data_IF_958415667547
#
_entry.id   IF_958415667547
#
_cell.length_a   1.000
_cell.length_b   1.000
_cell.length_c   1.000
_cell.angle_alpha   90.00
_cell.angle_beta   90.00
_cell.angle_gamma   90.00
#
_symmetry.space_group_name_H-M   'P 1'
#
loop_
_entity.id
_entity.type
_entity.pdbx_description
1 polymer ?
#
# COMPACT_ATOMS: atom_id res chain seq x y z
N UNK A 1 -52.63 23.25 15.28
CA UNK A 1 -52.04 21.86 16.04
C UNK A 1 -51.46 20.95 14.44
N UNK A 2 -51.93 20.55 13.39
CA UNK A 2 -51.55 20.04 12.04
C UNK A 2 -50.36 20.75 11.67
N UNK A 3 -50.32 21.82 11.30
CA UNK A 3 -49.17 22.56 10.40
C UNK A 3 -47.90 22.34 11.23
N UNK A 4 -47.73 22.66 12.65
CA UNK A 4 -46.70 22.17 13.34
C UNK A 4 -45.51 21.04 13.40
N UNK A 5 -46.59 20.37 13.15
CA UNK A 5 -46.29 18.73 13.04
C UNK A 5 -45.69 17.83 12.02
N UNK A 6 -46.07 18.90 10.62
CA UNK A 6 -45.77 18.74 9.32
C UNK A 6 -44.57 19.30 9.36
N UNK A 7 -44.04 20.62 9.96
CA UNK A 7 -43.27 21.44 9.91
C UNK A 7 -41.93 20.68 10.68
N UNK A 8 -42.13 20.16 12.38
CA UNK A 8 -41.30 19.44 12.80
C UNK A 8 -41.13 18.07 11.97
N UNK A 9 -41.69 17.35 11.42
CA UNK A 9 -41.01 16.54 10.63
C UNK A 9 -40.39 15.85 9.40
N UNK A 10 -40.68 17.47 8.77
CA UNK A 10 -39.38 18.24 7.55
C UNK A 10 -38.71 18.59 7.98
N UNK A 11 -38.43 19.28 9.37
CA UNK A 11 -36.67 20.15 10.10
C UNK A 11 -36.04 18.54 10.35
N UNK A 12 -37.01 17.32 11.20
CA UNK A 12 -36.13 16.27 11.24
C UNK A 12 -35.56 15.14 10.04
N UNK A 13 -36.04 15.47 8.81
CA UNK A 13 -35.84 14.96 7.41
C UNK A 13 -34.48 15.64 6.77
N UNK A 14 -34.63 17.47 7.32
CA UNK A 14 -33.76 17.43 6.44
C UNK A 14 -32.43 17.32 7.59
N UNK A 15 -32.60 17.41 8.77
CA UNK A 15 -31.31 17.34 9.91
C UNK A 15 -30.70 15.66 9.21
N UNK A 16 -31.80 14.56 9.32
CA UNK A 16 -31.00 12.90 8.97
C UNK A 16 -30.65 13.34 7.63
N UNK A 17 -30.90 14.52 6.75
CA UNK A 17 -30.07 14.13 5.21
C UNK A 17 -28.87 15.03 5.24
N UNK A 18 -28.78 16.29 6.17
CA UNK A 18 -27.57 16.92 6.10
C UNK A 18 -26.61 16.02 7.05
N UNK A 19 -27.26 15.78 8.11
CA UNK A 19 -26.21 14.23 8.69
C UNK A 19 -25.61 13.38 8.27
N UNK A 20 -26.49 12.47 7.18
CA UNK A 20 -26.23 11.88 6.09
C UNK A 20 -24.92 12.27 5.27
N UNK A 21 -24.73 13.73 4.80
CA UNK A 21 -23.98 14.37 4.36
C UNK A 21 -22.60 14.42 4.91
N UNK A 22 -22.46 14.09 6.42
CA UNK A 22 -21.41 14.49 7.26
C UNK A 22 -20.71 13.03 7.48
N UNK A 23 -21.69 12.18 7.11
CA UNK A 23 -21.40 10.67 6.76
C UNK A 23 -20.57 10.84 5.23
N UNK A 24 -20.03 11.69 4.64
CA UNK A 24 -18.94 12.03 3.60
C UNK A 24 -17.69 11.19 4.21
N UNK A 25 -17.41 9.89 3.80
CA UNK A 25 -16.07 9.44 4.01
C UNK A 25 -15.51 10.11 3.64
N UNK A 26 -14.78 11.16 4.23
CA UNK A 26 -13.24 11.74 4.08
C UNK A 26 -12.31 10.41 4.91
N UNK A 27 -11.15 10.42 4.20
CA UNK A 27 -10.09 9.60 4.33
C UNK A 27 -9.53 9.80 5.60
N UNK A 28 -10.01 9.39 6.64
CA UNK A 28 -9.39 9.52 8.22
C UNK A 28 -8.48 8.32 7.89
N UNK A 29 -7.15 8.93 8.29
CA UNK A 29 -5.57 8.17 8.27
C UNK A 29 -5.41 6.60 8.94
N UNK A 30 -4.60 6.12 8.94
CA UNK A 30 -4.24 4.68 8.17
C UNK A 30 -4.94 3.79 9.32
N UNK A 31 -5.87 3.49 8.99
CA UNK A 31 -6.62 2.59 9.28
C UNK A 31 -7.47 2.07 8.27
N UNK A 32 -7.06 1.68 7.40
CA UNK A 32 -7.86 0.81 5.84
C UNK A 32 -8.05 -0.46 6.42
N UNK A 33 -9.51 -0.69 6.83
CA UNK A 33 -10.26 -1.79 7.62
C UNK A 33 -8.78 -2.78 7.61
N UNK A 34 -8.00 -3.04 8.71
CA UNK A 34 -7.04 -3.87 8.76
C UNK A 34 -7.76 -5.24 8.99
N UNK A 35 -6.97 -6.61 7.92
CA UNK A 35 -7.07 -7.71 8.41
C UNK A 35 -5.94 -8.68 8.71
N UNK A 36 -6.46 -8.82 9.48
CA UNK A 36 -4.86 -10.13 9.92
C UNK A 36 -5.01 -11.34 8.94
N UNK A 37 -4.09 -11.51 8.47
CA UNK A 37 -3.88 -12.59 7.40
C UNK A 37 -4.16 -14.30 7.76
N UNK A 38 -5.17 -14.82 7.52
CA UNK A 38 -5.56 -15.73 8.12
C UNK A 38 -5.46 -17.32 6.78
N UNK A 39 -5.34 -18.13 7.18
CA UNK A 39 -4.72 -19.28 5.65
C UNK A 39 -3.78 -19.04 4.85
N UNK A 40 -2.58 -18.62 6.16
CA UNK A 40 -1.37 -18.40 5.36
C UNK A 40 -0.58 -19.86 5.17
N UNK A 41 -0.09 -20.35 4.40
CA UNK A 41 0.90 -21.10 4.23
C UNK A 41 2.42 -20.89 3.22
N UNK A 42 3.42 -20.26 4.36
CA UNK A 42 4.31 -19.84 3.57
C UNK A 42 4.15 -18.80 2.15
N UNK A 43 3.04 -18.16 2.02
CA UNK A 43 2.72 -17.17 1.06
C UNK A 43 2.87 -15.81 0.76
N UNK A 44 3.48 -15.39 0.44
CA UNK A 44 3.79 -13.84 0.56
C UNK A 44 3.97 -12.90 -0.70
N UNK A 45 3.07 -11.42 -0.23
CA UNK A 45 3.93 -10.53 -1.63
C UNK A 45 5.22 -10.26 -1.22
N UNK A 46 5.99 -10.41 -2.29
CA UNK A 46 7.50 -9.67 -1.91
C UNK A 46 7.68 -8.54 -3.27
N UNK A 47 8.57 -7.58 -2.50
CA UNK A 47 8.59 -6.56 -3.20
C UNK A 47 10.09 -6.22 -3.30
N UNK A 48 10.89 -5.42 -4.06
CA UNK A 48 11.88 -4.46 -4.00
C UNK A 48 12.05 -3.37 -4.75
N UNK A 49 11.41 -2.26 -4.35
CA UNK A 49 11.55 -1.16 -5.36
C UNK A 49 12.54 -0.42 -5.16
N UNK A 50 13.56 -0.12 -6.75
CA UNK A 50 14.83 0.43 -6.61
C UNK A 50 15.01 2.36 -5.88
N UNK A 51 16.30 2.55 -6.08
CA UNK A 51 16.34 3.50 -5.22
C UNK A 51 15.74 4.81 -6.19
N UNK A 52 15.22 5.93 -6.07
CA UNK A 52 15.33 6.87 -7.00
C UNK A 52 16.39 7.62 -6.27
N UNK A 53 16.89 8.02 -7.38
CA UNK A 53 17.88 8.51 -6.99
C UNK A 53 18.32 10.40 -7.04
N UNK A 54 17.47 10.90 -7.66
CA UNK A 54 17.65 12.29 -7.87
C UNK A 54 16.24 12.44 -6.57
N UNK A 55 15.22 11.81 -6.56
CA UNK A 55 14.26 11.67 -5.86
C UNK A 55 13.39 12.78 -7.33
N UNK A 56 12.01 12.76 -7.07
CA UNK A 56 11.34 13.44 -8.00
C UNK A 56 11.34 15.38 -7.54
N UNK A 57 11.98 15.89 -8.68
CA UNK A 57 12.48 16.94 -8.38
C UNK A 57 11.34 17.70 -7.85
N UNK A 58 9.83 17.40 -8.51
CA UNK A 58 8.33 18.10 -8.03
C UNK A 58 8.04 17.37 -6.76
N UNK A 59 8.24 18.28 -5.24
CA UNK A 59 7.74 17.87 -4.49
C UNK A 59 7.96 18.76 -3.09
N UNK A 60 7.33 19.99 -3.30
CA UNK A 60 7.67 21.16 -2.51
C UNK A 60 7.21 21.23 -0.81
N UNK A 61 8.26 21.48 -0.24
CA UNK A 61 8.29 21.91 1.13
C UNK A 61 7.42 21.24 2.20
N UNK A 62 6.90 19.52 1.61
CA UNK A 62 6.17 18.89 2.79
C UNK A 62 6.75 17.67 3.66
N UNK A 63 8.41 17.61 3.31
CA UNK A 63 8.97 16.57 3.63
C UNK A 63 10.28 16.96 4.25
N UNK A 64 10.14 16.57 5.48
CA UNK A 64 11.66 16.87 6.81
C UNK A 64 13.15 16.79 6.37
N UNK A 65 12.68 15.73 5.39
CA UNK A 65 14.68 15.53 5.39
C UNK A 65 14.82 14.70 3.80
N UNK A 66 15.97 15.24 3.06
CA UNK A 66 15.71 14.16 1.50
C UNK A 66 15.89 12.77 1.37
N UNK A 67 16.13 12.19 2.66
CA UNK A 67 15.67 10.94 2.74
C UNK A 67 14.30 10.48 3.12
N UNK A 68 14.03 11.05 3.41
CA UNK A 68 11.83 11.10 3.41
C UNK A 68 11.82 11.07 1.74
N UNK A 69 12.17 11.45 1.12
CA UNK A 69 12.25 12.40 -0.48
C UNK A 69 12.06 10.64 -0.59
N UNK A 70 13.04 9.41 -0.20
CA UNK A 70 13.86 8.57 -1.15
C UNK A 70 12.44 7.03 -0.78
N UNK A 71 11.51 7.02 0.24
CA UNK A 71 10.79 6.13 0.88
C UNK A 71 9.68 5.98 -0.46
N UNK A 72 9.44 4.51 -0.08
CA UNK A 72 7.89 4.43 -0.94
C UNK A 72 6.96 4.31 -0.03
N UNK A 73 5.81 4.59 -0.47
CA UNK A 73 4.48 4.28 -0.33
C UNK A 73 3.51 3.01 -0.69
N UNK A 74 3.71 1.70 0.33
CA UNK A 74 2.93 0.23 -0.63
C UNK A 74 1.96 0.03 0.24
N UNK A 75 0.59 -0.16 -0.66
CA UNK A 75 -0.34 -0.58 0.38
C UNK A 75 -1.21 -1.80 -0.51
N UNK A 76 -1.20 -3.07 0.40
CA UNK A 76 -1.90 -4.06 -0.43
C UNK A 76 -3.30 -4.45 0.53
N UNK A 77 -4.25 -4.79 -0.58
CA UNK A 77 -5.83 -5.11 -0.35
C UNK A 77 -6.20 -6.34 -1.15
N UNK A 78 -7.02 -7.08 -0.32
CA UNK A 78 -8.10 -8.05 -0.74
C UNK A 78 -9.20 -7.51 -0.42
N UNK A 79 -10.01 -7.45 -1.64
CA UNK A 79 -11.24 -7.01 -2.26
C UNK A 79 -11.57 -8.38 -1.71
N UNK A 80 -13.16 -7.62 -0.71
CA UNK A 80 -14.15 -9.02 -0.49
C UNK A 80 -15.14 -8.73 -1.65
N UNK A 81 -15.59 -10.31 -1.84
CA UNK A 81 -16.56 -10.59 -2.83
C UNK A 81 -17.71 -10.27 -2.69
N UNK A 82 -17.80 -10.09 -0.87
CA UNK A 82 -19.31 -9.17 -0.15
C UNK A 82 -18.73 -7.71 -0.56
N UNK A 83 -20.27 -6.89 -0.35
CA UNK A 83 -20.67 -5.25 -0.17
C UNK A 83 -19.44 -4.21 0.70
N UNK A 84 -18.53 -5.20 1.43
CA UNK A 84 -17.66 -5.18 2.36
C UNK A 84 -16.27 -3.96 1.95
N UNK A 85 -15.60 -3.35 2.24
CA UNK A 85 -14.81 -2.44 2.00
C UNK A 85 -13.32 -3.16 1.86
N UNK A 86 -13.10 -2.69 0.91
CA UNK A 86 -11.27 -3.93 0.57
C UNK A 86 -10.91 -3.79 1.97
N UNK A 87 -10.06 -4.58 2.51
CA UNK A 87 -9.03 -5.06 3.47
C UNK A 87 -7.85 -4.80 3.53
N UNK A 88 -7.51 -3.73 4.39
CA UNK A 88 -5.93 -4.04 4.05
C UNK A 88 -4.98 -4.86 5.00
N UNK A 89 -3.79 -5.70 4.12
CA UNK A 89 -3.40 -6.94 4.92
C UNK A 89 -1.71 -6.29 5.11
N UNK A 90 -1.52 -5.03 4.78
CA UNK A 90 -0.22 -5.27 5.62
C UNK A 90 -0.07 -5.29 7.28
N UNK A 91 0.80 -6.17 7.77
CA UNK A 91 1.28 -6.12 9.42
C UNK A 91 1.51 -5.10 9.76
N UNK A 92 0.69 -5.15 11.37
CA UNK A 92 0.92 -4.51 12.05
C UNK A 92 2.40 -4.33 12.86
N UNK A 93 3.06 -2.51 13.03
CA UNK A 93 3.92 -1.91 13.21
C UNK A 93 5.28 -3.11 13.82
N UNK A 94 5.05 -4.04 14.65
CA UNK A 94 6.12 -4.94 15.43
C UNK A 94 6.56 -5.83 14.16
N UNK A 95 5.82 -6.18 12.87
CA UNK A 95 6.08 -7.30 11.58
C UNK A 95 7.12 -6.62 11.06
N UNK A 96 6.94 -5.07 11.00
CA UNK A 96 7.89 -4.35 9.79
C UNK A 96 9.13 -3.81 10.51
N UNK A 97 9.00 -3.56 11.62
CA UNK A 97 10.20 -3.47 12.68
C UNK A 97 11.42 -3.87 12.55
N UNK A 98 10.79 -5.71 12.62
CA UNK A 98 12.00 -6.59 12.19
C UNK A 98 12.61 -6.52 10.53
N UNK A 99 12.63 -6.14 10.26
CA UNK A 99 13.38 -5.75 8.37
C UNK A 99 14.44 -4.86 8.47
N UNK A 100 14.39 -3.76 9.76
CA UNK A 100 15.22 -2.97 9.99
C UNK A 100 16.41 -2.98 11.13
N UNK A 101 17.59 -3.07 10.62
CA UNK A 101 18.76 -3.59 11.87
C UNK A 101 18.71 -2.09 13.03
N UNK A 102 18.52 -0.54 12.52
CA UNK A 102 18.86 0.26 12.99
C UNK A 102 16.84 1.01 13.18
N UNK A 103 16.57 0.96 13.62
CA UNK A 103 14.75 1.31 12.89
C UNK A 103 14.75 3.07 13.74
N UNK A 104 15.43 3.13 15.09
CA UNK A 104 15.73 4.53 15.41
C UNK A 104 16.25 5.65 14.55
N UNK A 105 17.31 5.36 13.83
CA UNK A 105 17.86 5.71 12.95
C UNK A 105 17.12 5.90 11.39
N UNK A 106 16.03 5.61 11.36
CA UNK A 106 15.22 5.49 9.84
C UNK A 106 14.85 7.02 9.75
N UNK A 107 14.52 7.42 8.76
CA UNK A 107 13.70 8.61 7.99
C UNK A 107 12.42 8.73 9.27
N UNK A 108 12.02 9.53 9.57
CA UNK A 108 10.74 10.13 10.48
C UNK A 108 9.24 9.44 10.15
N UNK A 109 8.89 9.42 9.10
CA UNK A 109 7.94 8.54 8.26
C UNK A 109 7.95 7.21 8.06
N UNK A 110 8.73 6.24 8.38
CA UNK A 110 9.13 5.24 8.23
C UNK A 110 8.88 5.10 10.15
N UNK A 111 9.61 5.72 10.71
CA UNK A 111 9.41 5.82 12.15
C UNK A 111 7.81 5.65 12.53
N UNK A 112 7.34 6.52 12.49
CA UNK A 112 5.75 6.61 12.41
C UNK A 112 4.83 6.13 12.00
N UNK A 113 4.95 5.68 10.49
CA UNK A 113 3.96 4.84 10.00
C UNK A 113 4.65 3.66 9.04
N UNK A 114 5.26 2.37 9.84
CA UNK A 114 6.20 1.24 8.91
C UNK A 114 5.39 0.33 8.31
N UNK A 115 4.09 0.53 8.44
CA UNK A 115 2.96 -0.35 7.71
C UNK A 115 2.99 -0.04 6.48
N UNK A 116 3.46 1.33 5.76
CA UNK A 116 3.10 1.56 4.87
C UNK A 116 4.10 2.26 3.98
N UNK A 117 5.48 2.47 4.70
CA UNK A 117 6.73 3.33 4.13
C UNK A 117 7.64 2.61 4.43
N UNK A 118 8.47 2.43 3.20
CA UNK A 118 9.33 1.23 2.97
C UNK A 118 10.61 2.23 2.29
N UNK A 119 11.84 1.69 3.12
CA UNK A 119 13.13 1.94 1.78
C UNK A 119 13.10 1.24 0.69
N UNK A 120 13.69 2.08 -0.32
CA UNK A 120 14.28 1.39 -1.62
C UNK A 120 15.25 0.51 -1.39
N UNK A 121 15.52 -0.43 -2.01
CA UNK A 121 16.61 -0.96 -2.69
C UNK A 121 16.38 -2.62 -1.60
N UNK A 122 15.57 -2.53 -1.12
CA UNK A 122 15.57 -3.84 0.35
C UNK A 122 14.20 -4.19 0.49
N UNK A 123 14.27 -5.46 0.66
CA UNK A 123 13.64 -6.93 -0.29
C UNK A 123 12.44 -6.90 0.84
N UNK A 124 11.13 -6.79 1.32
CA UNK A 124 10.19 -6.80 1.94
C UNK A 124 9.33 -8.27 1.52
N UNK A 125 8.82 -8.57 2.85
CA UNK A 125 7.47 -9.94 2.09
C UNK A 125 6.56 -9.46 3.29
N UNK A 126 5.14 -9.55 2.57
CA UNK A 126 4.14 -9.22 3.34
C UNK A 126 2.86 -10.57 3.21
N UNK A 127 2.96 -11.49 4.40
CA UNK A 127 2.20 -12.61 4.72
C UNK A 127 0.90 -12.26 3.57
N UNK A 128 0.30 -13.19 2.85
CA UNK A 128 -1.04 -13.54 2.18
C UNK A 128 -1.50 -14.76 2.59
N UNK A 129 -3.09 -14.60 2.23
CA UNK A 129 -3.55 -16.19 2.45
C UNK A 129 -3.04 -16.63 0.87
N UNK A 130 -3.41 -18.12 1.30
CA UNK A 130 -3.32 -19.03 -0.22
C UNK A 130 -4.90 -19.35 -0.64
N UNK A 131 -4.68 -19.89 -1.97
CA UNK A 131 -5.97 -19.72 -2.53
C UNK A 131 -6.65 -18.42 -3.59
N UNK A 132 -7.51 -18.88 -3.98
CA UNK A 132 -7.94 -17.84 -5.09
C UNK A 132 -8.49 -16.27 -4.25
N UNK A 133 -7.38 -15.10 -4.34
CA UNK A 133 -7.77 -13.73 -3.42
C UNK A 133 -7.96 -12.53 -5.08
N UNK A 134 -8.81 -11.60 -4.88
CA UNK A 134 -8.44 -10.49 -5.70
C UNK A 134 -7.65 -9.50 -5.38
N UNK A 135 -6.38 -9.11 -5.36
CA UNK A 135 -5.56 -8.67 -4.97
C UNK A 135 -4.97 -6.99 -5.76
N UNK A 136 -5.88 -6.05 -4.50
CA UNK A 136 -4.90 -4.77 -5.51
C UNK A 136 -4.07 -4.00 -4.60
N UNK A 137 -2.81 -3.91 -4.97
CA UNK A 137 -1.37 -3.47 -4.82
C UNK A 137 -1.28 -1.84 -5.34
N UNK A 138 -0.73 -0.86 -4.01
CA UNK A 138 -0.94 0.22 -4.71
C UNK A 138 0.57 0.87 -4.31
N UNK A 139 1.08 1.70 -5.15
CA UNK A 139 2.68 1.51 -5.10
C UNK A 139 3.05 3.46 -5.36
N UNK A 140 3.12 4.06 -4.33
CA UNK A 140 3.62 5.49 -4.42
C UNK A 140 4.45 6.03 -4.15
N UNK A 141 5.32 7.54 -4.74
CA UNK A 141 6.47 7.66 -3.77
C UNK A 141 5.97 8.76 -3.00
N UNK A 142 7.11 9.09 -2.17
CA UNK A 142 6.35 10.07 -1.09
C UNK A 142 5.48 11.59 -1.66
N UNK A 143 5.87 12.05 -2.72
CA UNK A 143 4.75 13.02 -3.49
C UNK A 143 3.62 12.39 -4.08
N UNK A 144 3.37 11.25 -3.34
CA UNK A 144 1.71 10.80 -3.79
C UNK A 144 2.12 10.43 -5.62
N UNK A 145 3.16 10.62 -6.11
CA UNK A 145 2.74 9.88 -7.47
C UNK A 145 3.28 8.73 -7.64
N UNK A 146 2.32 8.13 -8.68
CA UNK A 146 2.32 6.52 -8.82
C UNK A 146 3.33 6.18 -9.71
N UNK A 147 4.09 5.27 -8.92
CA UNK A 147 4.83 4.45 -9.28
C UNK A 147 4.71 2.98 -10.09
N UNK A 148 4.91 2.52 -11.34
CA UNK A 148 4.40 1.71 -12.00
C UNK A 148 2.85 2.06 -12.41
N UNK A 149 2.50 3.32 -13.04
CA UNK A 149 1.38 3.27 -13.01
C UNK A 149 -0.08 3.37 -11.57
N UNK A 150 0.88 3.19 -10.34
CA UNK A 150 -0.07 3.59 -9.18
C UNK A 150 -0.72 1.84 -8.34
N UNK A 151 -1.07 1.57 -9.05
CA UNK A 151 -2.05 0.45 -8.79
C UNK A 151 -2.25 -0.53 -10.12
N UNK A 152 -2.53 -2.44 -9.37
CA UNK A 152 -2.63 -3.37 -10.49
C UNK A 152 -4.07 -3.68 -9.04
N UNK A 153 -4.87 -4.48 -9.83
CA UNK A 153 -5.77 -5.14 -9.44
C UNK A 153 -6.04 -6.38 -10.37
N UNK A 154 -5.77 -7.74 -9.66
CA UNK A 154 -5.70 -8.76 -10.11
C UNK A 154 -6.14 -10.43 -9.35
N UNK A 155 -7.07 -10.88 -9.52
CA UNK A 155 -7.43 -12.32 -9.31
C UNK A 155 -6.30 -13.34 -9.45
N UNK A 156 -6.03 -13.75 -8.00
CA UNK A 156 -4.39 -14.53 -8.57
C UNK A 156 -5.01 -15.78 -7.39
N UNK A 157 -4.78 -17.35 -7.63
CA UNK A 157 -5.16 -18.46 -6.93
C UNK A 157 -3.40 -18.50 -6.55
N UNK A 158 -2.80 -18.31 -5.06
CA UNK A 158 -1.67 -18.70 -4.66
C UNK A 158 -1.75 -19.77 -4.34
N UNK A 159 -0.77 -20.82 -4.63
CA UNK A 159 -0.91 -22.12 -3.81
C UNK A 159 0.11 -21.80 -2.43
N UNK A 160 0.27 -23.64 -1.92
CA UNK A 160 1.13 -23.40 -1.00
C UNK A 160 2.35 -23.58 -1.01
N UNK A 161 3.63 -22.38 -0.36
CA UNK A 161 4.48 -22.22 -0.79
C UNK A 161 4.80 -21.24 -1.87
N UNK A 162 4.09 -20.22 -2.28
CA UNK A 162 4.23 -19.96 -3.37
C UNK A 162 3.85 -17.94 -2.86
N UNK A 163 4.28 -17.36 -3.90
CA UNK A 163 4.72 -15.84 -3.27
C UNK A 163 4.52 -15.55 -4.80
N UNK A 164 3.65 -13.82 -3.89
CA UNK A 164 3.35 -12.58 -5.61
C UNK A 164 4.69 -11.91 -5.58
N UNK A 165 5.49 -11.76 -6.56
CA UNK A 165 6.72 -10.85 -6.69
C UNK A 165 6.06 -9.78 -7.12
N UNK A 166 6.05 -8.69 -6.50
CA UNK A 166 5.52 -6.87 -7.26
C UNK A 166 7.04 -6.78 -8.18
N UNK A 167 6.76 -6.93 -9.64
CA UNK A 167 7.87 -6.21 -10.52
C UNK A 167 7.78 -5.44 -10.96
N UNK A 168 8.44 -3.70 -11.12
CA UNK A 168 8.08 -2.71 -11.99
C UNK A 168 8.79 -2.99 -13.47
N UNK A 169 7.93 -3.40 -14.25
CA UNK A 169 8.31 -3.82 -15.88
C UNK A 169 8.44 -2.20 -17.07
N UNK A 170 9.22 -2.28 -17.87
CA UNK A 170 8.96 -1.19 -18.80
C UNK A 170 7.38 -1.81 -19.26
N UNK A 171 6.77 -1.22 -19.75
CA UNK A 171 5.97 -1.73 -21.32
C UNK A 171 6.63 -1.66 -22.63
N UNK A 172 7.58 -0.24 -22.40
CA UNK A 172 8.00 -0.29 -23.81
C UNK A 172 9.63 -1.41 -24.73
N UNK A 173 9.59 -2.24 -23.36
CA UNK A 173 11.29 -2.95 -23.38
C UNK A 173 12.37 -2.10 -23.45
N UNK A 174 12.89 -0.70 -22.83
CA UNK A 174 13.90 -0.22 -23.85
C UNK A 174 14.58 0.38 -22.09
N UNK A 175 15.34 -0.22 -21.38
CA UNK A 175 15.72 -0.14 -20.84
C UNK A 175 16.82 1.23 -20.60
N UNK A 176 16.51 2.68 -20.82
CA UNK A 176 17.04 3.78 -21.14
C UNK A 176 17.94 3.83 -19.63
N UNK A 177 19.36 3.76 -20.06
CA UNK A 177 20.37 3.80 -19.19
C UNK A 177 20.73 5.72 -18.96
N UNK A 178 20.83 6.04 -17.20
CA UNK A 178 20.76 7.07 -17.16
C UNK A 178 19.19 7.93 -16.53
N UNK A 179 18.25 7.51 -16.75
CA UNK A 179 16.93 7.97 -16.69
C UNK A 179 16.07 6.83 -15.31
N UNK A 180 16.59 6.41 -14.16
CA UNK A 180 16.12 5.58 -13.48
C UNK A 180 14.83 5.96 -13.01
N UNK A 181 14.83 7.35 -12.67
CA UNK A 181 13.31 8.12 -11.97
C UNK A 181 12.63 7.92 -12.84
N UNK A 182 12.09 8.23 -14.13
CA UNK A 182 11.36 7.78 -15.12
C UNK A 182 11.20 6.68 -15.12
N UNK A 183 11.53 5.51 -15.58
CA UNK A 183 11.53 4.46 -15.54
C UNK A 183 10.67 3.74 -14.82
N UNK A 184 10.96 4.18 -12.83
CA UNK A 184 10.34 3.72 -12.12
C UNK A 184 8.58 4.17 -12.08
N UNK A 185 8.50 4.90 -12.63
CA UNK A 185 7.23 6.01 -12.74
C UNK A 185 6.31 5.60 -13.77
N UNK A 186 7.36 5.18 -14.67
CA UNK A 186 6.20 5.15 -16.40
C UNK A 186 6.46 3.72 -16.42
N UNK A 187 6.81 2.94 -15.77
CA UNK A 187 6.88 1.44 -15.58
C UNK A 187 5.57 0.99 -15.66
N UNK A 188 4.90 -0.31 -16.03
CA UNK A 188 3.85 -1.19 -15.33
C UNK A 188 4.17 -2.19 -14.54
N UNK A 189 3.35 -2.09 -12.89
CA UNK A 189 3.25 -3.35 -12.27
C UNK A 189 2.51 -4.10 -12.77
N UNK A 190 3.55 -5.44 -12.11
CA UNK A 190 3.08 -6.69 -12.94
C UNK A 190 3.19 -7.74 -11.37
N UNK A 191 2.49 -8.49 -10.99
CA UNK A 191 2.35 -9.56 -10.33
C UNK A 191 2.83 -10.77 -10.78
N UNK A 192 3.48 -11.44 -10.16
CA UNK A 192 4.29 -12.33 -10.68
C UNK A 192 4.57 -13.56 -10.11
N UNK A 193 3.48 -15.04 -10.02
CA UNK A 193 4.00 -15.74 -9.08
C UNK A 193 5.05 -16.76 -9.15
N UNK A 194 5.56 -16.94 -7.97
CA UNK A 194 6.81 -17.47 -8.04
C UNK A 194 7.46 -19.03 -6.48
N UNK A 195 7.85 -19.46 -6.61
CA UNK A 195 7.92 -20.60 -5.53
C UNK A 195 8.43 -20.18 -4.49
N UNK A 196 7.66 -19.82 -3.21
CA UNK A 196 8.63 -19.26 -1.78
C UNK A 196 9.75 -19.95 -0.86
N UNK A 197 10.65 -18.99 -0.78
CA UNK A 197 11.42 -19.33 -0.44
C UNK A 197 11.80 -19.55 1.29
N UNK A 198 12.18 -20.35 2.00
CA UNK A 198 11.45 -20.43 3.43
C UNK A 198 12.72 -19.54 3.72
N UNK A 199 12.24 -18.36 4.59
CA UNK A 199 13.03 -17.77 5.39
C UNK A 199 12.94 -18.06 6.77
N UNK A 200 14.47 -18.70 7.58
CA UNK A 200 15.06 -18.57 8.79
C UNK A 200 14.38 -17.19 9.80
N UNK A 201 14.85 -16.08 8.56
CA UNK A 201 15.26 -14.40 8.81
C UNK A 201 14.77 -13.83 8.02
N UNK A 202 14.07 -12.71 7.94
CA UNK A 202 13.86 -11.87 7.49
C UNK A 202 15.47 -11.42 6.93
N UNK A 203 15.94 -10.66 5.39
CA UNK A 203 16.69 -10.23 5.37
C UNK A 203 16.59 -8.58 6.09
N UNK A 204 17.69 -7.98 6.66
CA UNK A 204 17.64 -6.92 7.39
C UNK A 204 18.31 -6.00 6.16
N UNK A 205 17.83 -4.66 6.23
CA UNK A 205 17.66 -3.94 5.77
C UNK A 205 18.31 -3.01 6.49
N UNK A 206 19.06 -1.86 5.99
CA UNK A 206 20.26 -1.01 7.23
C UNK A 206 20.12 -0.68 8.56
#
# INVERSE_FOLDING_TARGET
>A
MKKQIKLNKLILLLNCTYLMNCLHWGPIGPNYNYQEVGNFSNTYIIFKLPSLENGLKNGDDFFGSATDKKTYFVSVFIDNEELLPSACVNPEYGYWRNFYKDFNSLPQIIRNEPRFNFLPDCEYFLPIPKGKNHFKVKVYNRNKSPVGGGEISRSIDVPANFSIRINLKDPRGNKIEGMENRFALDAGISLDLEPSINHASFPLCR
#
